data_IF_888745451916
#
_entry.id   IF_888745451916
#
_cell.length_a   1.000
_cell.length_b   1.000
_cell.length_c   1.000
_cell.angle_alpha   90.00
_cell.angle_beta   90.00
_cell.angle_gamma   90.00
#
_symmetry.space_group_name_H-M   'P 1'
#
loop_
_entity.id
_entity.type
_entity.pdbx_description
1 polymer ?
#
# COMPACT_ATOMS: atom_id res chain seq x y z
N UNK A 1 13.70 -68.62 20.28
CA UNK A 1 13.41 -67.91 20.70
C UNK A 1 11.90 -66.67 20.60
N UNK A 2 10.91 -67.28 20.39
CA UNK A 2 9.51 -66.67 19.56
C UNK A 2 8.91 -66.91 20.68
N UNK A 3 8.47 -65.38 21.24
CA UNK A 3 7.22 -64.94 22.31
C UNK A 3 7.59 -63.58 22.85
N UNK A 4 6.71 -62.82 23.16
CA UNK A 4 6.45 -61.84 23.96
C UNK A 4 6.40 -60.74 22.69
N UNK A 5 5.50 -60.29 22.03
CA UNK A 5 5.44 -58.34 21.33
C UNK A 5 4.58 -58.60 20.42
N UNK A 6 3.50 -59.49 21.02
CA UNK A 6 1.84 -59.40 19.87
C UNK A 6 0.72 -59.50 20.72
N UNK A 7 0.45 -58.47 21.38
CA UNK A 7 -0.91 -58.14 22.82
C UNK A 7 -1.30 -57.14 23.23
N UNK A 8 -1.20 -56.10 22.19
CA UNK A 8 -2.00 -54.86 22.34
C UNK A 8 -2.54 -54.21 21.11
N UNK A 9 -2.82 -54.58 20.23
CA UNK A 9 -3.56 -54.23 18.95
C UNK A 9 -4.89 -54.60 18.45
N UNK A 10 -5.88 -54.82 19.54
CA UNK A 10 -7.10 -54.65 19.16
C UNK A 10 -8.25 -54.53 20.54
N UNK A 11 -8.21 -53.04 20.66
CA UNK A 11 -9.34 -52.51 20.93
C UNK A 11 -8.74 -50.91 20.14
N UNK A 12 -10.10 -50.26 19.65
CA UNK A 12 -9.82 -48.59 18.92
C UNK A 12 -10.35 -48.21 20.09
N UNK A 13 -9.02 -47.66 20.90
CA UNK A 13 -9.00 -47.08 21.97
C UNK A 13 -7.93 -45.64 21.39
N UNK A 14 -8.27 -44.48 21.76
CA UNK A 14 -7.41 -43.69 21.06
C UNK A 14 -5.76 -43.57 22.25
N UNK A 15 -4.79 -43.40 21.22
CA UNK A 15 -3.10 -43.82 22.14
C UNK A 15 -3.08 -42.66 23.45
N UNK A 16 -2.47 -43.46 24.43
CA UNK A 16 -2.70 -42.88 26.08
C UNK A 16 -2.02 -41.23 25.44
N UNK A 17 -1.44 -41.23 24.85
CA UNK A 17 -1.27 -39.66 24.34
C UNK A 17 -2.38 -38.23 24.03
N UNK A 18 -2.82 -39.12 23.06
CA UNK A 18 -4.13 -38.75 22.37
C UNK A 18 -4.99 -38.20 23.91
N UNK A 19 -5.48 -39.16 25.05
CA UNK A 19 -6.15 -39.12 25.82
C UNK A 19 -5.71 -37.99 26.92
N UNK A 20 -4.21 -38.19 27.18
CA UNK A 20 -3.57 -37.33 27.97
C UNK A 20 -3.72 -35.33 27.43
N UNK A 21 -4.07 -35.38 26.10
CA UNK A 21 -4.28 -33.82 25.76
C UNK A 21 -5.58 -33.77 25.61
N UNK A 22 -6.34 -34.20 25.38
CA UNK A 22 -8.08 -34.44 25.89
C UNK A 22 -8.54 -33.98 27.02
N UNK A 23 -7.73 -34.27 28.26
CA UNK A 23 -7.63 -34.05 29.01
C UNK A 23 -6.80 -32.86 29.77
N UNK A 24 -5.88 -32.32 29.17
CA UNK A 24 -5.27 -30.70 29.28
C UNK A 24 -6.01 -29.90 28.28
N UNK A 25 -6.86 -30.45 27.49
CA UNK A 25 -7.55 -29.10 26.67
C UNK A 25 -9.23 -29.23 27.57
N UNK A 26 -9.65 -29.96 28.47
CA UNK A 26 -11.08 -30.05 29.27
C UNK A 26 -10.24 -28.95 30.38
N UNK A 27 -8.95 -29.59 30.92
CA UNK A 27 -8.79 -28.52 32.15
C UNK A 27 -8.33 -26.82 31.64
N UNK A 28 -7.67 -27.04 30.34
CA UNK A 28 -7.24 -25.21 30.16
C UNK A 28 -8.92 -24.58 29.99
N UNK A 29 -9.85 -25.38 29.32
CA UNK A 29 -11.28 -24.62 29.08
C UNK A 29 -11.58 -24.44 29.83
N UNK A 30 -11.76 -25.08 31.37
CA UNK A 30 -12.27 -24.65 32.68
C UNK A 30 -11.85 -23.42 33.03
N UNK A 31 -10.52 -23.41 32.73
CA UNK A 31 -9.60 -22.46 33.15
C UNK A 31 -9.63 -21.50 32.72
N UNK A 32 -9.99 -21.08 31.13
CA UNK A 32 -10.26 -20.10 30.42
C UNK A 32 -11.30 -18.92 30.99
N UNK A 33 -12.53 -19.93 31.62
CA UNK A 33 -13.81 -19.39 31.89
C UNK A 33 -13.56 -18.97 33.52
N UNK A 34 -12.98 -18.73 33.77
CA UNK A 34 -12.46 -17.97 35.20
C UNK A 34 -11.72 -16.98 34.87
N UNK A 35 -12.54 -15.93 35.00
CA UNK A 35 -11.46 -14.71 35.67
C UNK A 35 -10.13 -14.76 36.27
N UNK A 36 -9.48 -13.53 36.18
CA UNK A 36 -7.93 -13.91 37.23
C UNK A 36 -8.49 -12.79 38.27
N UNK A 37 -9.73 -12.01 38.33
CA UNK A 37 -10.36 -11.77 39.48
C UNK A 37 -11.33 -12.38 40.34
N UNK A 38 -11.73 -13.53 39.77
CA UNK A 38 -12.12 -15.02 40.92
C UNK A 38 -11.45 -15.53 41.01
N UNK A 39 -10.04 -15.56 40.71
CA UNK A 39 -9.22 -16.66 40.99
C UNK A 39 -8.26 -16.35 42.34
N UNK A 40 -8.68 -15.12 42.25
CA UNK A 40 -7.25 -14.52 43.48
C UNK A 40 -8.75 -13.93 44.64
N UNK A 41 -8.65 -14.44 45.75
CA UNK A 41 -9.32 -13.48 46.79
C UNK A 41 -9.55 -12.30 47.25
N UNK A 42 -7.54 -11.94 47.00
CA UNK A 42 -7.70 -10.59 47.11
C UNK A 42 -7.90 -9.51 46.49
N UNK A 43 -7.90 -9.87 45.24
CA UNK A 43 -8.43 -8.99 43.88
C UNK A 43 -10.10 -9.41 44.01
N UNK A 44 -10.58 -10.45 44.44
CA UNK A 44 -12.71 -9.83 44.43
C UNK A 44 -12.61 -8.79 45.68
N UNK A 45 -12.11 -9.11 46.13
CA UNK A 45 -12.11 -8.31 47.69
C UNK A 45 -11.97 -7.00 47.23
N UNK A 46 -11.01 -6.56 46.63
CA UNK A 46 -10.51 -5.62 46.15
C UNK A 46 -11.43 -4.44 45.30
N UNK A 47 -12.30 -5.40 44.14
CA UNK A 47 -12.84 -5.64 42.97
C UNK A 47 -14.15 -5.09 43.61
N UNK A 48 -14.81 -5.68 44.52
CA UNK A 48 -15.83 -5.98 45.67
C UNK A 48 -16.09 -4.80 46.24
N UNK A 49 -14.64 -3.85 47.34
CA UNK A 49 -14.22 -2.73 48.02
C UNK A 49 -14.46 -1.27 46.91
N UNK A 50 -14.25 -1.21 45.51
CA UNK A 50 -14.16 -0.17 44.89
C UNK A 50 -15.29 -0.05 43.87
N UNK A 51 -16.62 -1.35 44.05
CA UNK A 51 -17.50 -1.71 43.20
C UNK A 51 -19.07 -1.14 44.11
N UNK A 52 -19.00 -0.52 45.41
CA UNK A 52 -20.25 -0.10 45.79
C UNK A 52 -20.63 1.14 46.06
N UNK A 53 -20.41 1.97 44.91
CA UNK A 53 -20.84 3.07 45.10
C UNK A 53 -22.42 2.47 44.13
N UNK A 54 -23.33 2.74 45.49
CA UNK A 54 -24.88 2.35 44.28
C UNK A 54 -25.61 2.41 43.46
N UNK A 55 -24.80 4.20 43.13
CA UNK A 55 -25.44 4.77 41.71
C UNK A 55 -24.94 3.91 40.80
N UNK A 56 -23.58 3.17 40.61
CA UNK A 56 -23.32 3.02 39.64
C UNK A 56 -23.39 1.65 39.10
N UNK A 57 -24.35 0.58 40.61
CA UNK A 57 -24.86 -0.65 40.55
C UNK A 57 -25.83 -0.49 39.92
N UNK A 58 -26.74 0.50 39.81
CA UNK A 58 -27.63 0.64 38.72
C UNK A 58 -27.62 0.33 37.19
N UNK A 59 -26.76 1.18 37.09
CA UNK A 59 -26.70 1.82 35.50
C UNK A 59 -26.01 -0.08 34.87
N UNK A 60 -25.17 -0.59 35.60
CA UNK A 60 -24.58 -1.89 35.45
C UNK A 60 -25.90 -2.78 35.64
N UNK A 61 -26.49 -3.33 36.79
CA UNK A 61 -27.78 -4.30 36.27
C UNK A 61 -28.69 -3.59 35.09
N UNK A 62 -29.00 -1.96 35.17
CA UNK A 62 -30.25 -1.89 34.22
C UNK A 62 -28.69 -2.10 32.31
N UNK A 63 -28.05 -2.00 32.44
CA UNK A 63 -26.79 -2.65 31.31
C UNK A 63 -27.70 -4.08 30.82
N UNK A 64 -26.69 -4.88 32.17
CA UNK A 64 -27.13 -6.27 32.00
C UNK A 64 -28.81 -6.70 31.47
N UNK A 65 -29.92 -5.91 32.29
CA UNK A 65 -31.22 -5.83 31.91
C UNK A 65 -31.19 -5.17 30.70
N UNK A 66 -30.73 -4.10 29.97
CA UNK A 66 -30.97 -4.07 28.59
C UNK A 66 -30.22 -5.02 27.75
N UNK A 67 -29.33 -5.77 27.94
CA UNK A 67 -28.42 -6.53 26.97
C UNK A 67 -29.54 -8.06 26.81
N UNK A 68 -30.23 -8.17 28.32
CA UNK A 68 -30.94 -9.56 28.40
C UNK A 68 -32.27 -9.12 27.90
N UNK A 69 -32.83 -8.19 27.81
CA UNK A 69 -34.14 -7.56 26.72
C UNK A 69 -33.79 -7.32 25.38
N UNK A 70 -32.90 -6.53 25.09
CA UNK A 70 -32.05 -6.91 23.52
C UNK A 70 -32.02 -8.52 22.88
N UNK A 71 -31.41 -8.74 24.00
CA UNK A 71 -31.41 -10.45 23.63
C UNK A 71 -32.82 -11.40 23.27
N UNK A 72 -33.62 -10.83 24.27
CA UNK A 72 -35.30 -11.78 24.05
C UNK A 72 -35.85 -10.94 22.86
N UNK A 73 -35.36 -9.49 22.38
CA UNK A 73 -36.48 -9.16 21.56
C UNK A 73 -35.90 -9.43 20.45
N UNK A 74 -34.54 -9.92 20.27
CA UNK A 74 -34.00 -9.98 19.23
C UNK A 74 -34.11 -12.15 19.21
N UNK A 75 -34.63 -12.93 20.15
CA UNK A 75 -34.95 -14.20 19.76
C UNK A 75 -36.58 -14.25 19.46
N UNK A 76 -36.98 -13.27 20.04
CA UNK A 76 -38.23 -13.47 19.57
C UNK A 76 -38.94 -12.69 18.35
N UNK A 77 -38.04 -11.81 17.53
CA UNK A 77 -37.89 -11.26 16.03
C UNK A 77 -37.64 -12.27 15.28
N UNK A 78 -36.15 -13.34 15.81
CA UNK A 78 -35.60 -14.08 15.40
C UNK A 78 -35.83 -14.92 15.34
N UNK A 79 -37.08 -15.93 15.60
CA UNK A 79 -37.26 -16.67 16.73
C UNK A 79 -37.46 -18.06 15.52
N UNK A 80 -38.08 -17.64 13.92
CA UNK A 80 -38.15 -18.92 13.10
C UNK A 80 -36.41 -19.11 12.31
N UNK A 81 -35.51 -18.36 12.22
CA UNK A 81 -34.64 -18.57 11.46
C UNK A 81 -33.38 -18.54 12.30
N UNK A 82 -33.64 -18.49 13.50
CA UNK A 82 -32.72 -19.38 14.88
C UNK A 82 -33.50 -20.83 15.09
N UNK A 83 -34.58 -21.21 14.97
CA UNK A 83 -35.02 -22.53 14.59
C UNK A 83 -34.85 -23.23 13.58
N UNK A 84 -34.68 -22.95 12.29
CA UNK A 84 -34.07 -23.35 11.10
C UNK A 84 -32.63 -23.55 11.51
N UNK A 85 -31.59 -22.32 11.91
CA UNK A 85 -30.30 -23.04 11.96
C UNK A 85 -29.78 -24.04 13.00
N UNK A 86 -30.70 -23.70 14.06
CA UNK A 86 -31.28 -24.95 15.57
C UNK A 86 -31.70 -26.11 14.62
N UNK A 87 -32.44 -26.28 13.56
CA UNK A 87 -32.47 -27.47 12.83
C UNK A 87 -31.33 -28.51 11.66
N UNK A 88 -30.53 -27.34 11.31
CA UNK A 88 -30.09 -27.39 10.53
C UNK A 88 -29.40 -28.83 10.43
N UNK A 89 -28.66 -29.41 12.06
CA UNK A 89 -27.95 -31.04 12.16
C UNK A 89 -29.60 -31.76 12.43
N UNK A 90 -30.64 -31.72 12.48
CA UNK A 90 -32.10 -31.82 11.81
C UNK A 90 -32.23 -32.83 10.11
N UNK A 91 -32.05 -31.86 9.54
CA UNK A 91 -31.80 -31.23 7.63
C UNK A 91 -30.79 -31.97 7.40
N UNK A 92 -29.65 -32.49 8.11
CA UNK A 92 -28.33 -33.06 7.58
C UNK A 92 -28.38 -34.19 8.37
N UNK A 93 -29.24 -35.17 7.35
CA UNK A 93 -28.39 -36.83 7.95
C UNK A 93 -27.20 -36.49 7.93
N UNK A 94 -26.40 -38.08 8.21
CA UNK A 94 -25.19 -38.36 8.48
C UNK A 94 -24.66 -38.90 7.26
N UNK A 95 -25.55 -39.15 6.18
CA UNK A 95 -25.57 -39.49 4.43
C UNK A 95 -24.82 -38.06 3.69
N UNK A 96 -25.62 -36.71 4.02
CA UNK A 96 -25.11 -35.65 3.52
C UNK A 96 -23.84 -34.97 3.73
N UNK A 97 -23.01 -35.51 4.92
CA UNK A 97 -21.53 -35.17 4.87
C UNK A 97 -20.84 -36.61 4.56
N UNK A 98 -21.76 -37.65 4.04
CA UNK A 98 -20.46 -38.61 3.90
C UNK A 98 -20.54 -39.02 1.94
N UNK A 99 -21.26 -38.05 1.73
CA UNK A 99 -21.88 -38.36 -0.16
C UNK A 99 -21.54 -36.80 -0.88
N UNK A 100 -20.17 -36.32 -0.39
CA UNK A 100 -19.39 -36.13 -1.34
C UNK A 100 -18.42 -36.77 -1.79
N UNK A 101 -18.89 -37.59 -2.76
CA UNK A 101 -17.78 -38.48 -3.52
C UNK A 101 -16.69 -37.97 -3.62
N UNK A 102 -15.45 -38.20 -3.52
CA UNK A 102 -14.23 -37.79 -4.37
C UNK A 102 -14.52 -37.53 -5.46
N UNK A 103 -14.22 -35.74 -6.14
CA UNK A 103 -14.17 -35.85 -7.63
C UNK A 103 -13.01 -36.51 -8.29
N UNK A 104 -13.72 -37.19 -9.19
CA UNK A 104 -13.22 -38.02 -10.19
C UNK A 104 -12.78 -37.90 -11.55
N UNK A 105 -12.72 -36.58 -11.39
CA UNK A 105 -12.54 -35.66 -12.85
C UNK A 105 -14.16 -36.15 -13.73
N UNK A 106 -15.28 -36.80 -13.20
CA UNK A 106 -16.45 -36.74 -14.13
C UNK A 106 -17.65 -36.56 -13.59
N UNK A 107 -18.71 -35.13 -13.54
CA UNK A 107 -19.66 -35.41 -12.78
C UNK A 107 -20.98 -35.74 -13.21
N UNK A 108 -20.99 -36.40 -11.79
CA UNK A 108 -22.38 -37.78 -11.96
C UNK A 108 -23.84 -36.81 -12.85
N UNK A 109 -24.21 -37.46 -13.41
CA UNK A 109 -25.83 -37.06 -14.16
C UNK A 109 -26.40 -36.16 -13.12
N UNK A 110 -26.45 -36.81 -12.08
CA UNK A 110 -27.48 -36.25 -10.85
C UNK A 110 -27.14 -34.89 -10.28
N UNK A 111 -25.80 -34.70 -10.44
CA UNK A 111 -25.24 -33.24 -10.29
C UNK A 111 -25.36 -32.30 -11.39
N UNK A 112 -25.08 -32.87 -12.53
CA UNK A 112 -25.34 -32.13 -13.45
C UNK A 112 -26.87 -31.50 -13.52
N UNK A 113 -28.20 -32.52 -13.72
CA UNK A 113 -29.36 -32.20 -13.29
C UNK A 113 -29.63 -31.28 -12.34
N UNK A 114 -29.19 -31.82 -10.92
CA UNK A 114 -29.38 -30.40 -9.69
C UNK A 114 -28.86 -29.07 -10.00
N UNK A 115 -27.80 -28.85 -11.06
CA UNK A 115 -26.60 -27.98 -11.25
C UNK A 115 -27.95 -26.97 -12.45
N UNK A 116 -28.25 -28.14 -13.07
CA UNK A 116 -29.30 -27.12 -14.48
C UNK A 116 -30.39 -26.69 -13.58
N UNK A 117 -30.99 -27.43 -13.09
CA UNK A 117 -32.41 -27.18 -12.28
C UNK A 117 -31.77 -25.92 -11.30
N UNK A 118 -30.71 -25.44 -10.43
CA UNK A 118 -30.56 -24.73 -9.78
C UNK A 118 -30.03 -23.14 -10.84
N UNK A 119 -29.43 -23.44 -11.60
CA UNK A 119 -29.26 -22.58 -12.66
C UNK A 119 -30.68 -21.91 -13.52
N UNK A 120 -31.49 -22.76 -13.77
CA UNK A 120 -32.49 -22.65 -14.25
C UNK A 120 -33.27 -21.78 -12.91
N UNK A 121 -33.50 -21.73 -11.58
CA UNK A 121 -34.40 -21.11 -10.92
C UNK A 121 -33.91 -19.26 -11.35
N UNK A 122 -35.07 -18.66 -11.03
CA UNK A 122 -34.54 -17.12 -11.22
C UNK A 122 -34.11 -16.95 -10.43
N UNK A 123 -32.86 -16.37 -10.92
CA UNK A 123 -32.40 -15.55 -9.88
C UNK A 123 -32.86 -14.63 -8.82
N UNK A 124 -32.56 -14.64 -7.82
CA UNK A 124 -33.13 -13.59 -6.64
C UNK A 124 -33.18 -12.34 -6.99
N UNK A 125 -34.56 -11.15 -7.22
CA UNK A 125 -34.36 -10.32 -7.61
C UNK A 125 -33.36 -9.24 -6.79
N UNK A 126 -32.57 -8.73 -7.70
CA UNK A 126 -31.34 -7.64 -7.01
C UNK A 126 -32.45 -6.56 -6.16
N UNK A 127 -32.54 -6.35 -5.05
CA UNK A 127 -33.36 -5.72 -4.40
C UNK A 127 -33.15 -4.17 -4.72
N UNK A 128 -33.57 -3.51 -5.40
CA UNK A 128 -32.88 -2.22 -6.15
C UNK A 128 -32.64 -1.45 -4.38
N UNK A 129 -31.21 -1.61 -3.96
CA UNK A 129 -30.94 -0.77 -3.19
C UNK A 129 -31.18 0.79 -3.33
N UNK A 130 -32.01 1.25 -3.12
CA UNK A 130 -32.03 2.84 -2.61
C UNK A 130 -30.54 3.30 -1.97
N UNK A 131 -30.23 4.21 -2.71
CA UNK A 131 -28.66 5.10 -2.41
C UNK A 131 -28.93 5.30 -0.80
N UNK A 132 -27.98 4.03 0.13
CA UNK A 132 -27.79 4.09 1.59
C UNK A 132 -26.70 3.52 1.25
N UNK A 133 -25.59 4.28 1.98
CA UNK A 133 -23.94 4.20 1.92
C UNK A 133 -23.64 2.82 2.32
N UNK A 134 -22.26 2.42 1.54
CA UNK A 134 -21.79 0.77 1.50
C UNK A 134 -21.33 -0.10 2.76
N UNK A 135 -22.28 0.32 3.44
CA UNK A 135 -21.79 -0.77 4.81
C UNK A 135 -22.95 -0.97 5.59
N UNK A 136 -23.41 -1.70 6.28
CA UNK A 136 -24.38 -2.37 7.44
C UNK A 136 -23.83 -1.41 8.17
N UNK A 137 -24.99 -0.76 8.57
CA UNK A 137 -24.57 0.15 10.39
C UNK A 137 -24.52 -0.69 11.36
N UNK A 138 -22.86 -0.37 11.58
CA UNK A 138 -22.05 -1.14 13.06
C UNK A 138 -22.91 -1.17 14.27
N UNK A 139 -22.79 -2.20 14.58
CA UNK A 139 -23.70 -2.18 15.88
C UNK A 139 -23.39 -1.27 17.00
N UNK A 140 -24.07 -0.55 18.02
CA UNK A 140 -24.10 0.49 18.47
C UNK A 140 -23.07 0.01 19.55
N UNK A 141 -22.22 -0.86 20.11
CA UNK A 141 -21.55 -0.75 20.87
C UNK A 141 -20.10 -0.05 20.13
N UNK A 142 -19.82 -0.82 19.06
CA UNK A 142 -18.72 -0.62 18.14
C UNK A 142 -18.49 0.62 17.55
N UNK A 143 -19.87 1.36 17.39
CA UNK A 143 -20.00 2.84 17.27
C UNK A 143 -19.56 3.34 18.18
N UNK A 144 -20.26 3.43 19.36
CA UNK A 144 -19.34 4.23 20.44
C UNK A 144 -17.94 3.79 20.86
N UNK A 145 -17.13 2.87 21.11
CA UNK A 145 -15.91 2.61 21.10
C UNK A 145 -15.34 3.28 19.58
N UNK A 146 -15.71 2.93 18.76
CA UNK A 146 -14.99 4.06 17.65
C UNK A 146 -15.32 5.59 17.44
N UNK A 147 -16.12 5.97 17.95
CA UNK A 147 -16.44 7.00 18.20
C UNK A 147 -15.25 7.50 19.40
N UNK A 148 -15.26 6.78 20.05
CA UNK A 148 -14.22 7.49 21.65
C UNK A 148 -12.94 7.04 21.13
N UNK A 149 -12.50 6.51 20.45
CA UNK A 149 -10.95 5.99 19.80
C UNK A 149 -11.03 7.26 18.78
N UNK A 150 -11.97 7.10 17.79
CA UNK A 150 -11.48 8.32 16.94
C UNK A 150 -11.96 9.95 17.37
N UNK A 151 -12.60 10.05 18.68
CA UNK A 151 -12.18 11.77 19.28
C UNK A 151 -10.78 11.59 20.08
N UNK A 152 -9.86 10.43 20.68
CA UNK A 152 -8.81 10.64 21.32
C UNK A 152 -8.15 10.81 19.97
N UNK A 153 -8.16 10.14 18.73
CA UNK A 153 -7.25 10.54 18.14
C UNK A 153 -7.16 11.68 17.37
N UNK A 154 -8.32 12.43 17.22
CA UNK A 154 -8.30 13.94 17.24
C UNK A 154 -7.76 14.77 18.20
N UNK A 155 -8.19 14.62 19.39
CA UNK A 155 -7.37 15.18 20.36
C UNK A 155 -6.11 14.75 20.35
N UNK A 156 -5.48 14.20 20.41
CA UNK A 156 -4.03 13.83 20.03
C UNK A 156 -3.47 14.19 18.62
N UNK A 157 -3.71 14.14 17.84
CA UNK A 157 -3.32 15.30 16.28
C UNK A 157 -3.83 16.81 16.50
N UNK A 158 -4.58 17.09 17.29
CA UNK A 158 -4.56 18.61 17.63
C UNK A 158 -3.49 19.15 17.90
N UNK A 159 -3.54 18.19 19.41
CA UNK A 159 -2.64 19.00 20.05
C UNK A 159 -0.47 18.94 19.71
N UNK A 160 -0.91 18.17 18.35
CA UNK A 160 0.61 18.03 17.86
C UNK A 160 0.76 18.97 17.05
N UNK A 161 2.00 19.75 16.71
CA UNK A 161 2.21 20.67 15.71
C UNK A 161 2.84 19.64 14.93
N UNK A 162 2.73 20.65 13.31
CA UNK A 162 2.53 19.33 11.92
C UNK A 162 4.46 18.52 11.89
N UNK A 163 5.31 19.27 12.68
CA UNK A 163 6.81 18.73 12.56
C UNK A 163 6.37 17.87 13.88
N UNK A 164 5.77 17.76 14.46
CA UNK A 164 5.57 16.81 15.80
C UNK A 164 4.51 15.60 15.50
N UNK A 165 3.23 15.37 14.94
CA UNK A 165 2.96 14.86 13.73
C UNK A 165 3.37 13.73 12.92
N UNK A 166 4.08 14.00 11.97
CA UNK A 166 5.50 13.78 11.35
C UNK A 166 6.07 12.51 12.21
N UNK A 167 6.75 13.11 13.01
CA UNK A 167 7.38 12.22 14.39
C UNK A 167 6.62 11.09 15.36
N UNK A 168 5.72 11.44 15.37
CA UNK A 168 4.64 10.41 16.17
C UNK A 168 4.46 8.88 14.89
N UNK A 169 3.78 9.58 14.07
CA UNK A 169 3.57 8.94 12.95
C UNK A 169 4.86 8.17 12.62
N UNK A 170 5.88 8.62 12.18
CA UNK A 170 6.98 8.02 12.16
C UNK A 170 7.62 6.87 13.17
N UNK A 171 7.40 7.39 14.56
CA UNK A 171 7.36 6.41 15.74
C UNK A 171 6.54 5.37 15.60
N UNK A 172 5.06 5.26 15.32
CA UNK A 172 4.18 4.40 14.60
C UNK A 172 4.77 3.28 14.06
N UNK A 173 5.29 3.72 12.82
CA UNK A 173 5.87 3.20 11.71
C UNK A 173 7.26 2.50 11.83
N UNK A 174 8.02 2.55 12.61
CA UNK A 174 9.38 2.19 13.38
C UNK A 174 8.97 1.15 13.98
N UNK A 175 7.83 1.27 14.73
CA UNK A 175 7.77 0.85 16.05
C UNK A 175 6.63 -0.77 15.60
N UNK A 176 5.65 -0.14 14.04
CA UNK A 176 5.46 -1.68 13.56
C UNK A 176 5.83 -2.51 13.07
N UNK A 177 7.06 -1.80 12.12
CA UNK A 177 8.46 -2.44 11.50
C UNK A 177 9.46 -3.24 12.27
N UNK A 178 9.82 -2.64 13.26
CA UNK A 178 10.40 -3.48 14.64
C UNK A 178 9.87 -4.86 15.57
N UNK A 179 8.70 -4.40 16.20
CA UNK A 179 7.61 -4.92 16.62
C UNK A 179 6.86 -6.41 15.86
N UNK A 180 6.67 -5.89 14.46
CA UNK A 180 5.86 -6.87 13.67
C UNK A 180 4.54 -6.95 14.13
N UNK A 181 3.58 -7.53 13.05
CA UNK A 181 2.23 -7.45 12.99
C UNK A 181 1.99 -8.47 14.60
N UNK A 182 2.82 -9.52 14.79
CA UNK A 182 2.94 -10.73 16.00
C UNK A 182 2.74 -10.49 17.13
N UNK A 183 3.06 -9.36 17.53
CA UNK A 183 2.74 -8.62 18.79
C UNK A 183 1.47 -7.82 18.84
N UNK A 184 0.63 -7.82 17.83
CA UNK A 184 -0.88 -7.80 17.98
C UNK A 184 -2.07 -9.00 18.01
N UNK A 185 -1.10 -10.48 18.09
CA UNK A 185 -1.91 -11.42 18.12
C UNK A 185 -2.05 -11.87 19.34
N UNK A 186 -3.46 -11.69 19.70
CA UNK A 186 -3.52 -11.81 21.32
C UNK A 186 -4.09 -13.28 21.47
N UNK A 187 -3.76 -13.96 22.97
CA UNK A 187 -3.72 -15.28 23.12
C UNK A 187 -4.92 -15.76 23.02
N UNK A 188 -6.02 -15.36 23.00
CA UNK A 188 -7.56 -15.24 22.60
C UNK A 188 -7.70 -15.55 21.06
N UNK A 189 -7.15 -15.26 19.80
CA UNK A 189 -7.48 -15.60 18.86
C UNK A 189 -7.67 -16.75 18.38
N UNK A 190 -8.72 -16.56 17.26
CA UNK A 190 -9.09 -17.96 16.97
C UNK A 190 -7.60 -18.72 15.65
N UNK A 191 -6.91 -17.88 15.84
CA UNK A 191 -5.37 -18.87 15.15
C UNK A 191 -4.92 -19.63 16.36
N UNK A 192 -5.08 -19.27 17.63
CA UNK A 192 -4.37 -20.64 18.58
C UNK A 192 -5.12 -21.40 18.55
N UNK A 193 -6.97 -21.84 18.83
CA UNK A 193 -7.23 -22.89 18.53
C UNK A 193 -6.90 -23.78 17.20
N UNK A 194 -6.89 -22.62 16.17
CA UNK A 194 -6.40 -23.25 15.10
C UNK A 194 -5.15 -24.18 15.16
N UNK A 195 -4.04 -23.62 16.11
CA UNK A 195 -3.06 -24.20 16.25
C UNK A 195 -2.69 -25.33 16.59
N UNK A 196 -3.59 -25.23 17.25
CA UNK A 196 -4.10 -26.86 18.70
C UNK A 196 -4.76 -27.93 17.76
N UNK A 197 -5.49 -27.55 16.93
CA UNK A 197 -6.59 -28.40 15.67
C UNK A 197 -5.36 -28.90 15.28
N UNK A 198 -4.70 -28.07 14.80
CA UNK A 198 -3.34 -28.75 13.83
C UNK A 198 -2.14 -29.71 14.32
N UNK A 199 -2.38 -29.18 16.42
CA UNK A 199 -0.88 -30.45 16.80
C UNK A 199 -1.82 -31.64 16.84
N UNK A 200 -3.27 -31.39 17.00
CA UNK A 200 -3.96 -33.08 17.03
C UNK A 200 -4.25 -34.10 15.99
N UNK A 201 -4.00 -33.05 14.93
CA UNK A 201 -4.00 -33.57 13.20
C UNK A 201 -2.91 -34.22 13.43
N UNK A 202 -1.83 -33.64 13.19
CA UNK A 202 -0.35 -34.11 13.27
C UNK A 202 0.25 -34.95 14.62
N UNK A 203 -0.41 -35.47 15.87
CA UNK A 203 -0.38 -36.73 16.44
C UNK A 203 -0.72 -37.39 15.94
N UNK A 204 -2.28 -37.67 15.25
CA UNK A 204 -2.82 -38.35 14.82
C UNK A 204 -1.84 -39.19 13.05
N UNK A 205 -1.33 -38.22 12.54
CA UNK A 205 -0.48 -38.30 11.01
C UNK A 205 0.53 -39.17 11.67
N UNK A 206 1.23 -38.52 12.97
CA UNK A 206 1.84 -39.50 13.58
C UNK A 206 2.38 -40.73 13.77
N UNK A 207 0.88 -40.78 14.56
CA UNK A 207 0.67 -42.04 14.85
C UNK A 207 -0.19 -43.23 13.94
N UNK A 208 -0.22 -42.65 12.77
CA UNK A 208 -0.82 -43.31 11.36
C UNK A 208 0.82 -43.99 10.27
N UNK A 209 1.48 -43.34 10.62
CA UNK A 209 2.75 -42.76 9.97
C UNK A 209 3.97 -44.51 10.39
N UNK A 210 4.19 -45.15 9.77
CA UNK A 210 5.17 -46.40 9.74
C UNK A 210 6.85 -45.14 9.99
N UNK A 211 6.93 -44.99 11.45
CA UNK A 211 7.99 -44.31 11.55
C UNK A 211 9.60 -44.86 11.25
N UNK A 212 9.85 -46.16 10.31
CA UNK A 212 10.83 -46.57 9.73
C UNK A 212 10.78 -45.78 8.29
N UNK A 213 9.88 -46.12 7.80
CA UNK A 213 9.43 -45.93 5.70
C UNK A 213 9.17 -44.23 5.81
N UNK A 214 8.38 -43.74 6.57
CA UNK A 214 7.83 -42.51 6.49
C UNK A 214 6.55 -42.62 6.04
N UNK A 215 6.18 -43.98 5.99
CA UNK A 215 4.80 -44.04 4.86
C UNK A 215 3.14 -44.30 5.60
N UNK A 216 2.76 -44.48 4.93
CA UNK A 216 1.49 -44.83 5.84
C UNK A 216 1.18 -46.01 5.10
N UNK A 217 0.82 -47.28 5.96
CA UNK A 217 0.47 -48.64 5.63
C UNK A 217 -1.18 -48.74 5.23
N UNK A 218 -1.09 -48.32 3.90
CA UNK A 218 -2.54 -48.59 3.14
C UNK A 218 -1.78 -49.08 1.76
N UNK A 219 -2.80 -50.21 1.36
CA UNK A 219 -2.48 -50.19 -0.38
C UNK A 219 -2.80 -49.93 -0.98
N UNK A 220 -3.79 -48.33 -1.09
CA UNK A 220 -4.37 -47.75 -2.22
C UNK A 220 -3.32 -46.56 -2.12
N UNK A 221 -2.40 -46.38 -0.91
CA UNK A 221 -1.51 -44.84 -1.22
C UNK A 221 -0.43 -44.35 -2.39
N UNK A 222 0.11 -45.96 -2.87
CA UNK A 222 0.73 -45.61 -4.20
C UNK A 222 0.10 -45.36 -5.60
N UNK A 223 -1.22 -45.64 -5.27
CA UNK A 223 -1.75 -44.96 -6.85
C UNK A 223 -2.54 -43.41 -6.72
N UNK A 224 -2.18 -42.83 -5.12
CA UNK A 224 -2.99 -41.62 -4.62
C UNK A 224 -1.66 -40.58 -5.06
N UNK A 225 -0.37 -41.54 -4.77
CA UNK A 225 0.98 -40.51 -4.74
C UNK A 225 1.08 -40.19 -6.18
N UNK A 226 1.40 -38.78 -6.28
CA UNK A 226 2.48 -38.28 -7.29
C UNK A 226 3.60 -38.82 -7.64
N UNK A 227 3.93 -38.31 -8.86
CA UNK A 227 6.08 -38.48 -8.73
C UNK A 227 6.50 -38.40 -7.79
N UNK A 228 7.32 -38.87 -7.64
CA UNK A 228 8.57 -38.52 -6.60
C UNK A 228 9.19 -36.75 -6.88
N UNK A 229 9.00 -36.06 -6.16
CA UNK A 229 9.31 -34.66 -6.33
C UNK A 229 10.97 -34.79 -6.41
N UNK A 230 11.29 -34.00 -7.69
CA UNK A 230 12.68 -34.12 -7.97
C UNK A 230 14.08 -33.36 -6.75
N UNK A 231 15.05 -34.57 -6.29
CA UNK A 231 15.37 -34.24 -4.84
C UNK A 231 16.18 -32.61 -4.72
N UNK A 232 16.85 -32.19 -5.90
CA UNK A 232 17.56 -30.91 -5.55
C UNK A 232 17.04 -30.08 -5.26
N UNK A 233 15.05 -30.00 -5.70
CA UNK A 233 14.10 -29.20 -5.58
C UNK A 233 13.55 -29.14 -3.85
N UNK A 234 14.15 -30.65 -3.54
CA UNK A 234 13.65 -30.54 -2.18
C UNK A 234 14.54 -30.13 -0.96
N UNK A 235 16.08 -30.39 -1.92
CA UNK A 235 17.01 -29.73 -0.58
C UNK A 235 16.75 -28.25 -0.08
N UNK A 236 16.02 -27.45 -0.51
CA UNK A 236 16.10 -26.46 -0.54
C UNK A 236 14.33 -26.10 -0.48
N UNK A 237 13.71 -26.72 -0.20
CA UNK A 237 12.25 -26.94 -0.37
C UNK A 237 11.57 -26.41 1.11
N UNK A 238 12.89 -27.13 2.02
CA UNK A 238 12.08 -26.61 3.29
C UNK A 238 12.28 -25.06 3.50
N UNK A 239 13.12 -24.36 3.11
CA UNK A 239 13.41 -23.09 3.07
C UNK A 239 12.37 -22.23 2.19
N UNK A 240 11.68 -21.30 3.10
CA UNK A 240 10.49 -20.69 2.56
C UNK A 240 11.07 -19.46 1.07
N UNK A 241 12.09 -19.34 1.99
CA UNK A 241 13.01 -18.19 1.02
C UNK A 241 13.21 -19.10 -0.11
N UNK A 242 13.50 -20.08 -0.60
CA UNK A 242 13.77 -20.59 -2.07
C UNK A 242 12.16 -20.29 -2.42
N UNK A 243 11.16 -20.87 -2.23
CA UNK A 243 9.98 -20.73 -2.46
C UNK A 243 9.78 -19.50 -2.81
N UNK A 244 9.81 -18.37 -2.27
CA UNK A 244 9.37 -17.07 -2.19
C UNK A 244 10.13 -16.57 -3.58
N UNK A 245 11.70 -16.70 -3.52
CA UNK A 245 12.79 -16.38 -4.59
C UNK A 245 12.12 -17.12 -5.63
N UNK A 246 11.05 -18.22 -6.05
CA UNK A 246 10.62 -18.83 -6.85
C UNK A 246 9.78 -18.09 -7.79
N UNK A 247 8.79 -17.86 -6.76
CA UNK A 247 7.49 -16.83 -6.64
C UNK A 247 7.89 -16.00 -7.30
N UNK A 248 8.37 -14.74 -7.12
CA UNK A 248 8.96 -13.68 -6.93
C UNK A 248 9.53 -13.54 -8.63
N UNK A 249 9.97 -14.89 -8.73
CA UNK A 249 10.58 -15.46 -10.17
C UNK A 249 10.07 -15.63 -11.46
N UNK A 250 9.05 -16.43 -11.06
CA UNK A 250 7.79 -16.76 -11.95
C UNK A 250 6.78 -15.66 -12.21
N UNK A 251 6.57 -14.82 -11.16
CA UNK A 251 5.71 -13.87 -11.49
C UNK A 251 6.24 -12.47 -11.89
N UNK A 252 7.67 -12.74 -12.45
CA UNK A 252 7.99 -11.44 -12.63
C UNK A 252 8.18 -9.99 -11.35
N UNK A 253 7.97 -10.26 -10.73
CA UNK A 253 7.34 -9.26 -9.73
C UNK A 253 8.99 -8.79 -8.70
N UNK A 254 8.84 -7.79 -8.72
CA UNK A 254 10.36 -6.87 -8.10
C UNK A 254 9.60 -6.68 -6.09
N UNK A 255 10.77 -7.18 -5.46
CA UNK A 255 9.94 -6.86 -4.48
C UNK A 255 9.88 -5.03 -4.03
N UNK A 256 8.69 -4.69 -3.60
CA UNK A 256 8.68 -3.49 -3.14
C UNK A 256 9.11 -2.52 -2.98
N UNK A 257 10.85 -2.55 -2.54
CA UNK A 257 11.81 -2.00 -2.13
C UNK A 257 12.86 -1.87 -3.29
N UNK A 258 12.89 -2.73 -4.54
CA UNK A 258 14.04 -2.24 -5.44
C UNK A 258 13.11 -1.84 -6.49
N UNK A 259 11.60 -2.05 -6.15
CA UNK A 259 10.52 -0.91 -7.34
C UNK A 259 10.81 0.76 -7.38
N UNK A 260 10.61 0.88 -5.44
CA UNK A 260 10.18 2.21 -5.21
C UNK A 260 12.46 2.63 -5.39
N UNK A 261 13.51 1.96 -5.18
CA UNK A 261 14.94 2.05 -5.66
C UNK A 261 14.61 3.04 -6.83
N UNK A 262 14.37 1.79 -8.25
CA UNK A 262 14.22 2.57 -9.22
C UNK A 262 12.92 3.75 -9.40
N UNK A 263 12.10 3.55 -8.85
CA UNK A 263 11.30 4.91 -8.69
C UNK A 263 12.02 6.35 -8.43
N UNK A 264 13.13 5.95 -7.09
CA UNK A 264 13.47 7.50 -6.86
C UNK A 264 14.91 7.50 -8.03
N UNK A 265 15.10 6.61 -8.19
CA UNK A 265 16.62 6.50 -9.02
C UNK A 265 16.08 7.29 -10.58
N UNK A 266 14.95 6.78 -11.21
CA UNK A 266 13.95 7.77 -12.18
C UNK A 266 13.61 9.60 -11.94
N UNK A 267 13.62 9.63 -10.81
CA UNK A 267 13.18 10.48 -10.35
C UNK A 267 13.88 11.70 -10.25
N UNK A 268 15.52 11.24 -8.99
CA UNK A 268 16.58 12.13 -9.72
C UNK A 268 17.13 12.55 -10.57
N UNK A 269 17.39 11.43 -11.59
CA UNK A 269 18.03 11.26 -12.77
C UNK A 269 17.01 12.83 -13.67
N UNK A 270 15.57 12.39 -14.07
CA UNK A 270 14.71 13.22 -14.33
C UNK A 270 15.02 14.70 -13.44
N UNK A 271 15.28 15.02 -12.27
CA UNK A 271 15.40 16.08 -12.11
C UNK A 271 16.77 16.38 -12.28
N UNK A 272 17.90 15.88 -12.42
CA UNK A 272 19.55 16.47 -12.59
C UNK A 272 18.93 16.55 -13.73
N UNK A 273 17.97 16.11 -14.76
CA UNK A 273 18.04 16.88 -15.97
C UNK A 273 17.63 17.83 -16.41
N UNK A 274 16.71 18.17 -15.75
CA UNK A 274 15.77 19.37 -15.93
C UNK A 274 16.24 20.46 -15.07
N UNK A 275 17.37 20.21 -13.74
CA UNK A 275 18.11 21.09 -13.00
C UNK A 275 19.18 21.52 -14.16
N UNK A 276 19.99 20.78 -15.12
CA UNK A 276 21.16 20.89 -16.43
C UNK A 276 20.42 21.63 -17.18
N UNK A 277 19.55 21.35 -17.48
CA UNK A 277 18.48 22.59 -18.60
C UNK A 277 18.07 23.82 -17.82
N UNK A 278 17.65 23.86 -16.96
CA UNK A 278 17.56 25.07 -15.92
C UNK A 278 18.45 25.94 -15.62
N UNK A 279 20.07 25.54 -15.46
CA UNK A 279 21.09 25.72 -15.06
C UNK A 279 21.96 26.38 -16.75
N UNK A 280 21.92 25.82 -17.44
CA UNK A 280 22.39 25.51 -19.05
C UNK A 280 21.56 26.89 -19.63
N UNK A 281 20.18 27.27 -18.94
CA UNK A 281 19.72 28.40 -19.73
C UNK A 281 20.04 29.66 -18.97
N UNK A 282 20.87 29.68 -17.78
CA UNK A 282 21.00 30.72 -16.69
C UNK A 282 22.37 31.26 -17.28
N UNK A 283 23.19 30.17 -17.36
CA UNK A 283 24.84 30.11 -18.29
C UNK A 283 24.67 30.97 -19.61
N UNK A 284 23.46 30.70 -20.15
CA UNK A 284 23.56 31.53 -21.78
C UNK A 284 23.32 32.66 -21.48
N UNK A 285 21.96 32.87 -20.47
CA UNK A 285 21.76 34.21 -19.81
C UNK A 285 22.30 35.13 -19.32
N UNK A 286 23.47 34.64 -18.72
CA UNK A 286 24.62 35.44 -18.18
C UNK A 286 25.85 36.03 -19.57
N UNK A 287 25.93 35.10 -20.14
CA UNK A 287 26.05 34.76 -21.36
C UNK A 287 26.36 35.89 -22.47
N UNK A 288 24.95 35.65 -22.81
CA UNK A 288 24.10 36.46 -23.68
C UNK A 288 23.76 38.43 -23.91
N UNK A 289 23.75 38.50 -22.19
CA UNK A 289 23.61 39.87 -21.64
C UNK A 289 24.92 40.31 -21.97
N UNK A 290 25.85 39.89 -22.12
CA UNK A 290 27.22 40.94 -22.44
C UNK A 290 27.60 40.96 -23.68
N UNK A 291 26.67 40.72 -24.44
CA UNK A 291 26.69 40.26 -25.86
C UNK A 291 25.83 40.13 -26.62
N UNK A 292 25.03 41.47 -27.49
CA UNK A 292 23.80 41.20 -28.47
C UNK A 292 23.74 40.70 -29.25
N UNK A 293 23.44 38.84 -29.27
CA UNK A 293 23.75 37.76 -29.54
C UNK A 293 24.38 37.48 -31.58
N UNK A 294 25.49 36.87 -31.13
CA UNK A 294 25.59 36.29 -32.63
C UNK A 294 27.08 35.17 -31.83
N UNK A 295 26.80 34.28 -32.56
CA UNK A 295 27.56 33.01 -32.95
C UNK A 295 28.02 32.10 -31.82
N UNK A 296 28.07 30.61 -32.20
CA UNK A 296 28.69 29.79 -31.07
C UNK A 296 29.71 29.73 -30.70
N UNK A 297 30.69 30.30 -31.71
CA UNK A 297 32.27 30.74 -31.26
C UNK A 297 32.61 31.62 -30.28
N UNK A 298 31.71 32.96 -30.57
CA UNK A 298 31.92 33.77 -29.33
C UNK A 298 30.97 33.86 -28.07
N UNK A 299 30.09 32.96 -27.91
CA UNK A 299 30.11 32.46 -26.86
C UNK A 299 30.90 31.34 -25.98
N UNK A 300 31.61 30.78 -26.64
CA UNK A 300 32.49 29.50 -26.41
C UNK A 300 33.94 30.11 -26.02
N UNK A 301 33.85 31.56 -27.04
CA UNK A 301 35.26 32.14 -26.83
C UNK A 301 35.20 32.92 -25.00
N UNK A 302 33.90 33.58 -24.91
CA UNK A 302 33.90 34.09 -23.76
C UNK A 302 33.39 33.36 -22.86
N UNK A 303 33.37 31.98 -22.58
CA UNK A 303 33.13 30.85 -21.58
C UNK A 303 34.75 30.20 -21.41
N UNK A 304 35.91 30.11 -22.26
CA UNK A 304 37.05 30.01 -22.27
C UNK A 304 37.52 30.70 -21.25
N UNK A 305 37.34 32.22 -21.56
CA UNK A 305 37.98 33.63 -20.90
C UNK A 305 37.72 34.05 -19.13
N UNK A 306 36.19 33.08 -19.37
CA UNK A 306 35.43 33.59 -18.01
C UNK A 306 35.82 32.47 -16.85
N UNK A 307 36.25 32.79 -15.48
CA UNK A 307 36.48 32.23 -14.25
C UNK A 307 35.08 31.12 -14.26
N UNK A 308 35.59 30.10 -13.83
CA UNK A 308 34.49 29.31 -13.47
C UNK A 308 33.22 29.48 -12.38
N UNK A 309 34.23 30.01 -11.38
CA UNK A 309 33.50 30.08 -10.43
C UNK A 309 32.70 31.64 -9.92
N UNK A 310 33.22 32.29 -11.09
CA UNK A 310 31.86 33.68 -11.00
C UNK A 310 31.31 33.46 -11.80
N UNK A 311 30.78 32.22 -12.84
CA UNK A 311 30.24 32.63 -13.79
C UNK A 311 28.98 31.38 -13.22
N UNK A 312 29.73 30.66 -12.69
CA UNK A 312 28.65 29.76 -11.69
C UNK A 312 27.66 30.48 -10.23
N UNK A 313 28.73 31.63 -9.43
CA UNK A 313 27.86 32.22 -8.66
C UNK A 313 26.43 33.04 -9.54
N UNK A 314 27.45 33.34 -10.43
CA UNK A 314 25.88 34.18 -11.34
C UNK A 314 24.68 34.07 -12.04
N UNK A 315 25.48 32.66 -12.80
CA UNK A 315 24.34 31.78 -12.77
C UNK A 315 23.50 30.87 -11.62
N UNK A 316 23.98 31.02 -10.60
CA UNK A 316 22.87 30.43 -9.36
C UNK A 316 22.17 31.43 -8.94
N UNK A 317 22.93 32.71 -8.83
CA UNK A 317 21.85 33.09 -8.27
C UNK A 317 20.72 33.67 -9.37
N UNK A 318 20.95 33.99 -10.69
CA UNK A 318 19.78 33.60 -11.73
C UNK A 318 18.72 33.08 -11.63
N UNK A 319 19.29 31.76 -11.16
CA UNK A 319 18.14 30.56 -11.45
C UNK A 319 17.34 30.71 -9.64
N UNK A 320 18.22 30.61 -8.54
CA UNK A 320 17.72 30.92 -7.54
C UNK A 320 16.31 32.23 -7.15
N UNK A 321 16.64 33.05 -8.33
CA UNK A 321 15.53 34.40 -8.23
C UNK A 321 14.57 33.74 -8.71
N UNK A 322 14.90 32.87 -9.73
CA UNK A 322 13.40 32.88 -10.57
C UNK A 322 12.71 30.81 -10.18
N UNK A 323 13.58 29.91 -9.78
CA UNK A 323 13.20 28.93 -9.44
C UNK A 323 13.18 27.96 -7.77
N UNK A 324 13.47 28.86 -6.71
CA UNK A 324 14.00 29.08 -5.57
C UNK A 324 13.15 27.90 -5.02
N UNK A 325 11.51 28.32 -4.93
CA UNK A 325 10.46 27.91 -4.38
C UNK A 325 10.45 26.64 -5.11
N UNK A 326 10.38 26.37 -6.57
CA UNK A 326 10.04 24.81 -7.25
C UNK A 326 11.39 24.00 -6.74
N UNK A 327 12.79 24.56 -6.48
CA UNK A 327 13.68 23.47 -6.37
C UNK A 327 13.87 22.81 -4.99
N UNK A 328 13.27 23.98 -3.96
CA UNK A 328 13.27 23.79 -2.74
C UNK A 328 12.19 22.47 -2.20
N UNK A 329 10.95 22.57 -3.13
CA UNK A 329 9.41 22.11 -2.84
C UNK A 329 10.18 20.28 -3.71
N UNK A 330 11.08 20.47 -5.09
CA UNK A 330 10.99 19.51 -5.21
C UNK A 330 12.16 19.00 -4.86
N UNK A 331 13.09 19.26 -4.22
CA UNK A 331 14.19 18.41 -3.62
C UNK A 331 14.09 17.84 -2.06
N UNK A 332 12.65 18.68 -0.69
CA UNK A 332 12.03 18.08 -0.30
C UNK A 332 11.21 16.51 -0.40
N UNK A 333 10.94 16.98 -1.89
CA UNK A 333 9.78 15.42 -2.28
C UNK A 333 10.53 14.48 -2.58
N UNK A 334 11.62 14.44 -3.43
CA UNK A 334 12.99 13.57 -3.62
C UNK A 334 13.56 13.19 -2.39
N UNK A 335 14.15 13.83 -1.15
CA UNK A 335 13.93 13.18 0.13
C UNK A 335 13.00 12.52 0.99
N UNK A 336 11.56 12.80 0.30
CA UNK A 336 10.90 12.39 1.10
C UNK A 336 10.58 10.76 0.83
N UNK A 337 10.52 10.88 -0.55
CA UNK A 337 11.44 9.57 -1.52
C UNK A 337 12.01 8.69 -0.72
N UNK A 338 12.92 9.01 -1.03
CA UNK A 338 14.70 8.42 -0.44
C UNK A 338 14.67 8.14 1.18
N UNK A 339 13.57 8.92 1.95
CA UNK A 339 13.80 8.61 3.19
C UNK A 339 12.66 7.18 3.35
N UNK A 340 11.82 7.14 2.46
CA UNK A 340 10.76 6.16 2.82
C UNK A 340 11.15 4.97 2.07
N UNK A 341 12.32 5.05 1.13
CA UNK A 341 13.11 3.75 0.62
C UNK A 341 14.44 3.38 1.43
N UNK A 342 14.76 4.34 2.29
CA UNK A 342 15.59 3.65 3.35
C UNK A 342 15.00 3.28 4.46
N UNK A 343 13.84 3.56 4.64
CA UNK A 343 13.38 2.27 5.34
C UNK A 343 12.66 1.26 5.27
N UNK A 344 12.32 1.06 3.41
CA UNK A 344 11.88 -0.48 3.36
C UNK A 344 13.11 -0.96 3.01
N UNK A 345 14.47 -0.52 3.03
CA UNK A 345 15.20 -0.97 2.21
C UNK A 345 15.91 -2.06 3.28
N UNK A 346 16.39 -3.41 3.01
CA UNK A 346 16.67 -4.24 4.09
C UNK A 346 18.31 -4.22 4.62
N UNK A 347 18.66 -3.67 4.10
CA UNK A 347 20.81 -3.67 4.32
C UNK A 347 20.82 -2.00 4.16
N UNK A 348 21.39 -1.41 5.43
CA UNK A 348 22.19 -0.36 5.47
C UNK A 348 23.05 0.44 4.34
N UNK A 349 24.00 -0.42 3.71
CA UNK A 349 24.74 -0.33 2.42
C UNK A 349 23.98 -0.03 1.15
N UNK A 350 22.93 -0.06 1.02
CA UNK A 350 21.97 0.28 0.07
C UNK A 350 20.99 1.42 -0.03
N UNK A 351 21.44 2.34 1.48
CA UNK A 351 20.78 3.38 1.56
C UNK A 351 20.87 4.65 0.48
N UNK A 352 19.90 5.57 0.18
CA UNK A 352 20.26 6.69 -0.80
C UNK A 352 20.45 7.51 0.04
N UNK A 353 21.82 8.34 -0.39
CA UNK A 353 21.78 9.79 0.91
C UNK A 353 20.86 10.68 0.11
N UNK A 354 20.37 12.03 0.87
CA UNK A 354 19.73 12.98 0.62
C UNK A 354 20.09 13.67 -0.68
N UNK A 355 19.87 14.40 -0.90
CA UNK A 355 19.59 15.38 -2.36
C UNK A 355 20.02 16.48 -2.31
N UNK A 356 20.74 17.27 -1.69
CA UNK A 356 21.19 18.79 -1.43
C UNK A 356 20.82 19.88 -2.01
N UNK A 357 20.83 20.51 -2.57
CA UNK A 357 20.77 21.98 -3.35
C UNK A 357 22.58 22.52 -4.04
N UNK A 358 22.86 22.73 -2.92
CA UNK A 358 24.30 23.43 -3.68
C UNK A 358 25.24 22.15 -4.12
N UNK A 359 25.01 20.98 -3.45
CA UNK A 359 26.14 19.83 -4.19
C UNK A 359 25.70 19.58 -5.50
N UNK A 360 24.59 19.59 -5.64
CA UNK A 360 23.40 19.34 -7.20
C UNK A 360 23.54 20.46 -8.01
N UNK A 361 23.84 21.72 -7.70
CA UNK A 361 23.89 23.09 -8.46
C UNK A 361 25.50 22.52 -8.55
N UNK A 362 26.63 22.57 -7.96
CA UNK A 362 27.88 22.31 -8.12
C UNK A 362 27.95 21.05 -9.50
N UNK A 363 27.81 19.98 -8.74
CA UNK A 363 27.83 18.76 -10.29
C UNK A 363 27.37 19.12 -11.63
N UNK A 364 26.00 19.70 -11.13
CA UNK A 364 25.30 19.92 -12.60
C UNK A 364 26.03 20.67 -13.55
N UNK A 365 26.63 22.18 -12.60
CA UNK A 365 27.54 23.10 -13.45
C UNK A 365 28.86 22.75 -13.79
N UNK A 366 29.90 21.54 -13.62
CA UNK A 366 30.79 20.40 -13.47
C UNK A 366 30.45 19.79 -14.80
N UNK A 367 29.65 18.97 -15.17
CA UNK A 367 28.59 18.68 -16.38
C UNK A 367 28.53 19.17 -17.17
N UNK A 368 28.00 20.71 -16.94
CA UNK A 368 27.60 21.70 -18.19
C UNK A 368 29.10 21.94 -19.05
N UNK A 369 30.23 22.41 -18.27
CA UNK A 369 31.39 22.91 -17.96
C UNK A 369 32.05 21.81 -18.81
N UNK A 370 32.16 20.40 -18.84
CA UNK A 370 33.10 19.26 -19.61
C UNK A 370 31.95 19.13 -20.94
N UNK A 371 31.12 19.55 -21.10
CA UNK A 371 29.88 19.48 -22.00
C UNK A 371 29.56 20.42 -23.13
N UNK A 372 30.10 21.64 -22.81
CA UNK A 372 29.60 22.95 -22.97
C UNK A 372 29.67 22.66 -24.35
N UNK A 373 30.37 22.61 -25.05
CA UNK A 373 30.58 22.78 -26.89
C UNK A 373 29.71 22.15 -27.41
N UNK A 374 29.17 20.72 -26.82
CA UNK A 374 27.91 20.21 -27.16
C UNK A 374 26.63 20.78 -27.25
N UNK A 375 26.36 20.52 -26.10
CA UNK A 375 25.42 21.62 -25.29
C UNK A 375 24.90 22.74 -26.19
N UNK A 376 25.91 24.00 -26.58
CA UNK A 376 25.99 24.75 -27.35
C UNK A 376 25.25 24.54 -28.13
N UNK A 377 26.10 23.40 -28.98
CA UNK A 377 25.55 23.29 -30.60
C UNK A 377 24.46 22.93 -30.83
N UNK A 378 23.91 22.04 -29.85
CA UNK A 378 22.30 21.09 -29.75
C UNK A 378 21.76 22.65 -29.67
N UNK A 379 22.03 23.21 -28.64
CA UNK A 379 21.12 24.44 -28.40
C UNK A 379 20.34 25.08 -29.25
N UNK A 380 21.83 25.72 -30.74
CA UNK A 380 21.87 26.79 -31.77
C UNK A 380 21.04 25.69 -32.64
N UNK A 381 21.23 24.61 -32.61
CA UNK A 381 20.25 23.79 -34.02
C UNK A 381 18.81 23.67 -33.65
N UNK A 382 18.66 23.98 -32.12
CA UNK A 382 17.44 23.57 -31.52
C UNK A 382 16.58 25.26 -31.84
N UNK A 383 17.32 26.35 -31.77
CA UNK A 383 17.02 27.58 -32.40
C UNK A 383 17.10 27.62 -33.70
N UNK A 384 17.70 27.35 -34.90
CA UNK A 384 17.45 27.11 -35.86
C UNK A 384 16.21 26.41 -36.19
N UNK A 385 15.85 25.33 -35.90
CA UNK A 385 14.82 24.67 -36.15
C UNK A 385 13.67 25.09 -35.14
N UNK A 386 13.52 25.80 -34.20
CA UNK A 386 12.38 26.84 -33.81
C UNK A 386 12.27 27.84 -34.92
N UNK A 387 12.69 28.22 -35.30
CA UNK A 387 13.57 29.54 -36.50
C UNK A 387 12.51 28.88 -38.10
N UNK A 388 13.07 27.49 -37.93
CA UNK A 388 12.59 27.11 -39.42
C UNK A 388 10.93 26.69 -39.05
N UNK A 389 10.22 26.54 -37.87
CA UNK A 389 8.88 26.14 -37.75
C UNK A 389 8.08 26.77 -37.61
N UNK A 390 8.71 28.30 -37.05
CA UNK A 390 7.63 29.39 -36.74
C UNK A 390 8.03 29.75 -38.10
N UNK A 391 6.77 29.86 -38.96
CA UNK A 391 6.23 30.83 -40.29
C UNK A 391 6.72 32.13 -40.11
N UNK A 392 7.53 32.46 -41.27
CA UNK A 392 8.21 33.46 -41.02
C UNK A 392 7.36 34.63 -42.19
N UNK A 393 7.46 35.97 -42.08
CA UNK A 393 7.06 37.02 -40.93
C UNK A 393 6.08 37.79 -40.95
N UNK A 394 5.80 38.42 -39.62
CA UNK A 394 4.47 39.62 -40.01
C UNK A 394 4.22 40.64 -41.14
N UNK A 395 5.03 40.32 -41.99
CA UNK A 395 4.60 41.11 -43.15
C UNK A 395 2.94 40.65 -44.01
N UNK A 396 3.37 39.76 -44.05
CA UNK A 396 1.85 38.92 -44.31
C UNK A 396 0.32 39.25 -43.97
N UNK A 397 0.94 39.41 -42.91
CA UNK A 397 -0.58 39.46 -41.46
C UNK A 397 -0.65 41.42 -41.32
N UNK A 398 0.28 41.70 -41.48
CA UNK A 398 0.33 43.32 -41.26
C UNK A 398 -0.84 43.56 -42.93
N UNK A 399 -0.75 43.46 -43.72
CA UNK A 399 -1.28 43.75 -45.34
C UNK A 399 -3.23 43.23 -44.98
N UNK A 400 -3.25 41.90 -44.53
CA UNK A 400 -4.50 41.36 -44.19
C UNK A 400 -5.36 42.21 -42.72
N UNK A 401 -4.70 42.53 -42.30
CA UNK A 401 -5.34 43.35 -40.68
C UNK A 401 -5.17 44.58 -41.17
N UNK A 402 -4.58 45.34 -41.64
CA UNK A 402 -4.54 46.82 -42.17
C UNK A 402 -5.46 47.21 -43.64
N UNK A 403 -6.42 45.80 -43.68
CA UNK A 403 -7.03 45.83 -45.07
C UNK A 403 -8.73 46.16 -44.01
N UNK A 404 -8.38 44.77 -43.01
CA UNK A 404 -9.53 44.72 -42.38
C UNK A 404 -9.97 46.27 -41.13
N UNK A 405 -9.03 46.54 -40.81
CA UNK A 405 -9.14 48.00 -40.32
C UNK A 405 -9.45 49.22 -40.87
N UNK A 406 -9.01 49.43 -42.17
CA UNK A 406 -9.27 50.15 -42.99
C UNK A 406 -10.87 50.17 -43.84
N UNK A 407 -11.35 48.48 -43.15
CA UNK A 407 -12.94 48.39 -43.84
C UNK A 407 -13.53 48.45 -42.62
N UNK A 408 -13.12 48.43 -41.56
CA UNK A 408 -13.55 48.74 -40.20
C UNK A 408 -13.91 50.36 -39.89
N UNK A 409 -12.94 51.00 -40.03
CA UNK A 409 -12.83 52.24 -39.45
C UNK A 409 -13.79 52.83 -40.32
N UNK A 410 -14.16 52.72 -41.31
CA UNK A 410 -15.48 53.55 -42.14
C UNK A 410 -17.07 53.00 -41.62
N UNK A 411 -17.14 52.13 -40.62
CA UNK A 411 -18.30 51.53 -40.56
C UNK A 411 -18.38 51.65 -38.59
N UNK A 412 -17.63 52.37 -38.52
CA UNK A 412 -17.77 52.96 -36.60
C UNK A 412 -17.30 54.65 -36.07
N UNK A 413 -17.97 55.27 -37.09
CA UNK A 413 -18.49 56.29 -36.47
C UNK A 413 -19.44 55.90 -35.47
N UNK A 414 -19.70 55.84 -33.94
CA UNK A 414 -20.32 55.36 -33.50
C UNK A 414 -20.06 54.31 -32.23
N UNK A 415 -19.55 53.96 -31.50
CA UNK A 415 -19.55 53.44 -29.97
C UNK A 415 -18.38 53.09 -29.51
N UNK A 416 -18.22 53.86 -28.21
CA UNK A 416 -16.83 53.12 -27.15
C UNK A 416 -16.85 52.08 -26.74
N UNK A 417 -15.98 50.73 -26.71
CA UNK A 417 -16.31 49.68 -25.96
C UNK A 417 -14.62 49.01 -26.00
N UNK A 418 -14.28 49.49 -24.34
CA UNK A 418 -13.08 49.48 -24.24
C UNK A 418 -12.58 48.14 -24.19
N UNK A 419 -11.56 47.34 -24.65
CA UNK A 419 -11.51 45.85 -24.14
C UNK A 419 -10.97 45.39 -22.52
N UNK A 420 -11.03 44.35 -22.06
CA UNK A 420 -10.07 43.91 -20.97
C UNK A 420 -9.39 42.94 -20.57
N UNK A 421 -8.61 42.57 -19.63
CA UNK A 421 -7.18 42.37 -19.34
C UNK A 421 -6.38 41.38 -19.51
N UNK A 422 -7.10 40.52 -20.47
CA UNK A 422 -6.60 39.00 -21.15
C UNK A 422 -5.76 38.46 -22.33
N UNK A 423 -5.51 39.61 -23.05
CA UNK A 423 -4.27 39.92 -24.30
C UNK A 423 -3.19 40.30 -24.05
N UNK A 424 -2.45 40.72 -22.61
CA UNK A 424 -1.32 41.25 -22.27
C UNK A 424 -0.11 40.34 -22.28
N UNK A 425 -0.35 39.54 -22.50
CA UNK A 425 0.72 38.07 -22.13
C UNK A 425 1.81 37.92 -23.33
N UNK A 426 0.70 37.75 -24.23
CA UNK A 426 1.53 37.44 -25.61
C UNK A 426 2.36 39.01 -26.07
N UNK A 427 1.56 40.09 -25.96
CA UNK A 427 2.14 41.22 -26.26
C UNK A 427 3.63 41.43 -25.88
N UNK A 428 3.67 41.20 -24.11
CA UNK A 428 4.80 41.46 -23.46
C UNK A 428 6.10 40.65 -23.99
N UNK A 429 5.68 39.51 -24.12
CA UNK A 429 6.82 38.53 -24.31
C UNK A 429 7.28 39.03 -26.02
N UNK A 430 6.50 39.32 -26.91
CA UNK A 430 7.03 39.97 -28.61
C UNK A 430 8.39 40.77 -28.18
N UNK A 431 7.27 41.95 -27.61
CA UNK A 431 8.46 43.12 -26.60
C UNK A 431 9.56 42.68 -26.76
N UNK A 432 9.45 41.82 -25.93
CA UNK A 432 11.05 41.45 -25.33
C UNK A 432 12.10 41.03 -26.31
N UNK A 433 11.57 40.21 -26.83
CA UNK A 433 12.19 39.90 -27.92
C UNK A 433 12.92 40.19 -29.23
N UNK A 434 11.90 41.27 -29.93
CA UNK A 434 11.87 42.40 -30.94
C UNK A 434 11.98 43.49 -30.67
N UNK A 435 12.90 44.29 -29.43
CA UNK A 435 13.42 45.48 -28.83
C UNK A 435 12.45 46.47 -29.94
N UNK A 436 11.98 48.19 -29.86
CA UNK A 436 11.24 48.50 -30.36
C UNK A 436 12.68 49.07 -31.59
#
# INVERSE_FOLDING_TARGET
MRSFSNSCLRQGKPPALAERFEQILSEKIDASNKSVIDAEPTLHALYSKYHHDERDASSFKDAQFQDKTQLETFKKAFQKEIGYVASEHYLKTNEDRVIADHWDGTEKVQETALRMLLDSAPKAKKIKRGRTLFTPPKAYGVRVTDAKEGSLDYKISKSLNTAEKEKEEFREMYKERLLGPAMFIDHTSTSSIMGTIGNMASARINAAIDRKTGKFESPNMDKVRGKPLDTERLVNATDSNYFMNQILKNQECLPVWIENQQGIDRDITSFRHELKRKLFNAVMEVLTIKDEGKDAKTCLEYFRQSDPKQLQKAANSRLLERDSKYLKAKIEDLNRGVRNYNLQCPSTGLHKWKVVEERELDRQFHEICANFESLISEHITYIENLKRALPVPAERYSLRYQKWWSSSEKDNQGKEKTPGPHKNGLWRLLRRLFGD
#
